data_IF_414759733676
#
_entry.id   IF_414759733676
#
_cell.length_a   1.000
_cell.length_b   1.000
_cell.length_c   1.000
_cell.angle_alpha   90.00
_cell.angle_beta   90.00
_cell.angle_gamma   90.00
#
_symmetry.space_group_name_H-M   'P 1'
#
loop_
_entity.id
_entity.type
_entity.pdbx_description
1 polymer ?
#
# COMPACT_ATOMS: atom_id res chain seq x y z
N UNK A 1 5.41 17.60 -9.65
CA UNK A 1 5.18 17.50 -8.67
C UNK A 1 4.53 16.16 -8.38
N UNK A 2 5.09 15.46 -7.36
CA UNK A 2 5.03 14.07 -6.89
C UNK A 2 3.78 13.50 -6.68
N UNK A 3 2.98 12.57 -7.27
CA UNK A 3 1.82 12.48 -7.01
C UNK A 3 1.25 10.73 -6.70
N UNK A 4 0.78 11.04 -5.30
CA UNK A 4 0.51 9.36 -4.83
C UNK A 4 0.30 8.30 -5.52
N UNK A 5 -0.42 8.59 -6.64
CA UNK A 5 -0.81 7.55 -7.46
C UNK A 5 0.16 7.09 -8.45
N UNK A 6 1.36 8.01 -8.81
CA UNK A 6 2.68 7.49 -9.25
C UNK A 6 2.89 6.60 -8.40
N UNK A 7 3.52 6.41 -6.73
CA UNK A 7 4.01 5.64 -5.92
C UNK A 7 3.06 4.40 -5.95
N UNK A 8 1.82 4.60 -6.11
CA UNK A 8 0.78 3.86 -5.97
C UNK A 8 1.08 2.46 -7.36
N UNK A 9 0.88 3.10 -8.30
CA UNK A 9 0.92 2.51 -9.60
C UNK A 9 2.25 1.48 -9.52
N UNK A 10 3.03 1.93 -9.21
CA UNK A 10 5.07 0.95 -8.75
C UNK A 10 4.64 0.36 -7.54
N UNK A 11 4.39 0.63 -6.99
CA UNK A 11 3.45 -1.13 -5.77
C UNK A 11 3.43 -1.50 -6.47
N UNK A 12 1.82 -1.48 -7.50
CA UNK A 12 1.38 -2.64 -7.99
C UNK A 12 2.12 -3.13 -8.28
N UNK A 13 3.16 -3.05 -9.63
CA UNK A 13 4.01 -3.33 -10.33
C UNK A 13 5.19 -4.43 -9.77
N UNK A 14 5.35 -3.70 -8.48
CA UNK A 14 6.67 -4.15 -7.47
C UNK A 14 5.77 -5.52 -6.75
N UNK A 15 4.73 -5.58 -6.27
CA UNK A 15 3.90 -6.28 -5.93
C UNK A 15 3.60 -7.68 -6.84
N UNK A 16 3.17 -7.47 -8.17
CA UNK A 16 3.50 -8.67 -9.25
C UNK A 16 4.48 -9.12 -9.59
N UNK A 17 5.91 -8.82 -9.08
CA UNK A 17 7.01 -8.95 -9.38
C UNK A 17 7.47 -9.63 -7.90
N UNK A 18 6.60 -9.49 -6.82
CA UNK A 18 6.93 -10.20 -5.37
C UNK A 18 7.74 -9.51 -4.53
N UNK A 19 8.48 -7.89 -5.41
CA UNK A 19 9.34 -7.13 -4.86
C UNK A 19 8.61 -6.87 -3.62
N UNK A 20 8.21 -7.01 -2.49
CA UNK A 20 7.18 -6.84 -1.54
C UNK A 20 7.82 -5.71 -0.62
N UNK A 21 8.84 -5.89 -0.49
CA UNK A 21 9.68 -4.78 0.58
C UNK A 21 9.51 -3.35 -0.37
N UNK A 22 10.34 -3.21 -2.09
CA UNK A 22 10.20 -2.59 -2.36
C UNK A 22 8.27 -1.66 -2.71
N UNK A 23 7.30 -2.43 -2.90
CA UNK A 23 6.59 -2.28 -3.05
C UNK A 23 5.75 -1.40 -1.96
N UNK A 24 6.04 -2.14 -0.47
CA UNK A 24 6.15 -1.50 0.59
C UNK A 24 6.36 0.41 0.98
N UNK A 25 7.42 0.33 0.18
CA UNK A 25 8.34 1.81 0.23
C UNK A 25 7.54 2.36 -0.37
N UNK A 26 7.20 1.60 -1.29
CA UNK A 26 6.43 2.91 -2.69
C UNK A 26 5.15 3.39 -1.93
N UNK A 27 4.11 2.53 -1.02
CA UNK A 27 3.00 2.62 -0.41
C UNK A 27 3.24 3.49 0.56
N UNK A 28 4.26 3.41 0.98
CA UNK A 28 4.44 4.69 2.33
C UNK A 28 5.11 6.14 2.01
N UNK A 29 5.63 6.31 0.39
CA UNK A 29 5.93 7.50 0.15
C UNK A 29 4.29 8.10 -0.46
N UNK A 30 3.55 7.20 -0.95
CA UNK A 30 2.21 8.09 -1.58
C UNK A 30 1.69 8.08 -0.15
N UNK A 31 1.59 7.62 1.09
CA UNK A 31 1.35 8.06 2.09
C UNK A 31 1.70 9.10 2.94
N UNK A 32 2.96 9.49 2.57
CA UNK A 32 3.72 10.57 3.05
C UNK A 32 3.23 11.75 2.41
N UNK A 33 2.83 11.62 1.08
CA UNK A 33 2.38 12.76 0.22
C UNK A 33 0.45 13.08 0.65
N UNK A 34 0.04 11.60 0.83
CA UNK A 34 -1.55 12.05 1.08
C UNK A 34 -1.79 10.75 2.28
N UNK A 35 -1.63 11.23 3.54
CA UNK A 35 -2.09 10.41 4.52
C UNK A 35 -3.41 10.04 4.61
N UNK A 36 -4.09 10.12 3.55
CA UNK A 36 -5.59 9.97 3.69
C UNK A 36 -6.01 8.81 2.39
N UNK A 37 -4.93 8.67 2.10
CA UNK A 37 -5.09 7.56 0.48
C UNK A 37 -5.62 6.58 1.20
N UNK A 38 -6.55 6.13 0.73
CA UNK A 38 -7.21 4.50 0.95
C UNK A 38 -6.61 3.36 0.09
N UNK A 39 -6.40 4.22 -1.19
CA UNK A 39 -5.77 2.84 -2.07
C UNK A 39 -4.55 2.69 -1.71
N UNK A 40 -3.59 3.36 -1.20
CA UNK A 40 -2.02 3.13 -0.42
C UNK A 40 -2.52 2.23 0.59
N UNK A 41 -3.58 2.66 1.67
CA UNK A 41 -3.43 1.58 2.54
C UNK A 41 -4.10 0.45 2.18
N UNK A 42 -4.72 0.25 1.03
CA UNK A 42 -5.26 -1.08 0.56
C UNK A 42 -4.31 -2.14 -0.28
N UNK A 43 -3.28 -1.59 -0.90
CA UNK A 43 -2.38 -1.74 -2.08
C UNK A 43 -1.16 -2.67 -0.15
N UNK A 44 -0.86 -1.93 0.87
CA UNK A 44 -0.48 -2.75 2.18
C UNK A 44 -1.23 -3.28 2.37
N UNK A 45 -2.47 -3.58 2.45
CA UNK A 45 -2.91 -5.12 3.05
C UNK A 45 -2.80 -6.12 2.20
N UNK A 46 -2.96 -5.76 1.22
CA UNK A 46 -2.70 -6.98 -0.44
C UNK A 46 -0.75 -7.54 -0.12
N UNK A 47 -0.68 -6.48 -0.13
CA UNK A 47 1.40 -6.87 0.06
C UNK A 47 1.20 -7.95 1.46
N UNK A 48 0.92 -7.39 2.43
CA UNK A 48 1.13 -8.03 3.86
C UNK A 48 0.25 -9.67 4.11
N UNK A 49 -0.65 -9.42 3.35
CA UNK A 49 -1.37 -10.96 2.71
C UNK A 49 -0.93 -12.04 2.20
N UNK A 50 -0.08 -11.38 0.54
CA UNK A 50 0.74 -12.10 -0.24
C UNK A 50 2.27 -12.36 1.14
N UNK A 51 2.82 -11.59 1.37
CA UNK A 51 3.79 -11.84 2.68
C UNK A 51 3.13 -13.14 3.42
N UNK A 52 2.30 -13.19 4.13
CA UNK A 52 1.68 -13.87 4.96
C UNK A 52 1.37 -13.26 6.39
N UNK A 53 1.26 -12.07 6.48
CA UNK A 53 1.43 -11.01 7.70
C UNK A 53 -0.16 -10.81 7.96
N UNK A 54 -0.86 -11.69 8.23
CA UNK A 54 -2.69 -11.25 8.46
C UNK A 54 -2.79 -10.52 9.21
N UNK A 55 -2.17 -10.17 10.22
CA UNK A 55 -2.18 -9.18 11.35
C UNK A 55 -2.03 -7.77 11.08
N UNK A 56 -1.41 -7.74 9.78
CA UNK A 56 -0.97 -6.45 9.46
C UNK A 56 -2.02 -6.00 7.86
N UNK A 57 -2.24 -6.88 7.59
CA UNK A 57 -3.39 -7.00 6.04
C UNK A 57 -4.73 -6.98 6.92
N UNK A 58 -4.91 -7.13 8.08
CA UNK A 58 -6.37 -7.14 8.47
C UNK A 58 -6.02 -5.19 8.94
N UNK A 59 -5.28 -4.97 9.38
CA UNK A 59 -4.98 -3.50 10.44
C UNK A 59 -5.04 -2.70 9.39
N UNK A 60 -4.45 -2.65 8.32
CA UNK A 60 -4.36 -1.54 6.80
C UNK A 60 -5.63 -2.01 6.08
N UNK A 61 -5.79 -3.06 5.72
CA UNK A 61 -7.92 -3.15 5.48
C UNK A 61 -8.65 -2.15 6.30
N UNK A 62 -8.18 -2.69 7.08
CA UNK A 62 -9.27 -1.30 8.10
C UNK A 62 -8.91 0.20 8.38
N UNK A 63 -8.18 0.22 7.96
CA UNK A 63 -7.70 1.60 7.60
C UNK A 63 -8.06 2.65 6.28
N UNK A 64 -7.83 1.40 5.41
CA UNK A 64 -8.25 1.74 4.33
C UNK A 64 -9.95 2.14 4.00
N UNK A 65 -10.92 1.20 5.00
CA UNK A 65 -12.30 1.45 4.54
C UNK A 65 -12.75 2.65 5.80
N UNK A 66 -12.24 2.66 6.78
CA UNK A 66 -12.01 3.77 7.36
C UNK A 66 -12.05 5.10 6.76
N UNK A 67 -11.67 5.12 5.51
CA UNK A 67 -10.88 6.26 4.68
C UNK A 67 -11.62 6.50 3.69
N UNK A 68 -12.70 5.30 2.83
CA UNK A 68 -13.63 5.62 1.99
C UNK A 68 -14.71 6.67 2.34
#
# INVERSE_FOLDING_TARGET
IPNPRGYINSAVLKTKLRKYNEALSDLKKALELDPKNSDAYFGMSVVYDLIGEKSKAEKYRRMAEELK
#
